data_IF_979496613466
#
_entry.id   IF_979496613466
#
_cell.length_a   1.000
_cell.length_b   1.000
_cell.length_c   1.000
_cell.angle_alpha   90.00
_cell.angle_beta   90.00
_cell.angle_gamma   90.00
#
_symmetry.space_group_name_H-M   'P 1'
#
loop_
_entity.id
_entity.type
_entity.pdbx_description
1 polymer ?
#
# COMPACT_ATOMS: atom_id res chain seq x y z
N UNK A 1 -55.16 -8.06 8.55
CA UNK A 1 -54.69 -6.42 7.78
C UNK A 1 -53.05 -6.97 8.50
N UNK A 2 -52.28 -7.52 7.45
CA UNK A 2 -51.49 -7.24 6.51
C UNK A 2 -50.32 -5.40 7.02
N UNK A 3 -48.96 -6.05 6.84
CA UNK A 3 -48.45 -6.49 5.26
C UNK A 3 -46.89 -6.16 5.91
N UNK A 4 -46.26 -7.43 5.44
CA UNK A 4 -44.99 -7.02 4.33
C UNK A 4 -43.88 -6.61 4.73
N UNK A 5 -42.58 -7.53 4.50
CA UNK A 5 -41.20 -7.29 4.14
C UNK A 5 -41.30 -5.85 3.59
N UNK A 6 -39.95 -5.17 4.10
CA UNK A 6 -38.32 -5.20 2.94
C UNK A 6 -37.79 -4.22 3.63
N UNK A 7 -36.24 -4.70 2.75
CA UNK A 7 -34.94 -4.30 3.14
C UNK A 7 -35.11 -2.55 2.48
N UNK A 8 -34.40 -1.16 3.21
CA UNK A 8 -33.95 -0.49 2.53
C UNK A 8 -32.83 -0.25 2.92
N UNK A 9 -31.50 -0.69 2.08
CA UNK A 9 -30.39 0.67 1.95
C UNK A 9 -30.74 1.93 0.85
N UNK A 10 -30.34 2.75 2.04
CA UNK A 10 -29.78 4.34 0.73
C UNK A 10 -29.07 5.12 2.54
N UNK A 11 -27.70 4.75 2.02
CA UNK A 11 -26.75 5.62 1.44
C UNK A 11 -26.93 7.53 2.04
N UNK A 12 -25.62 7.74 2.88
CA UNK A 12 -24.54 8.67 2.21
C UNK A 12 -23.83 9.29 3.94
N UNK A 13 -22.57 9.60 3.07
CA UNK A 13 -21.12 9.74 3.97
C UNK A 13 -21.60 11.22 4.12
N UNK A 14 -21.43 12.02 5.15
CA UNK A 14 -21.17 13.02 5.89
C UNK A 14 -20.96 13.18 7.53
N UNK A 15 -20.17 12.74 8.38
CA UNK A 15 -19.36 13.73 8.58
C UNK A 15 -18.04 13.45 9.18
N UNK A 16 -16.97 13.09 8.39
CA UNK A 16 -15.40 13.44 8.97
C UNK A 16 -15.44 15.25 9.34
N UNK A 17 -15.16 15.53 10.67
CA UNK A 17 -14.47 16.62 11.35
C UNK A 17 -15.13 17.18 11.92
N UNK A 18 -15.17 16.79 13.23
CA UNK A 18 -16.16 17.91 14.28
C UNK A 18 -16.76 17.00 14.93
N UNK A 19 -15.87 17.26 16.78
CA UNK A 19 -16.53 16.72 17.82
C UNK A 19 -15.60 15.57 18.65
N UNK A 20 -14.73 15.28 18.86
CA UNK A 20 -13.79 14.44 20.20
C UNK A 20 -14.43 15.21 22.08
N UNK A 21 -15.92 14.87 22.18
CA UNK A 21 -16.62 15.27 22.97
C UNK A 21 -16.18 13.93 23.65
N UNK A 22 -15.55 13.88 24.95
CA UNK A 22 -15.18 13.00 26.11
C UNK A 22 -16.44 12.76 26.80
N UNK A 23 -16.75 11.79 26.62
CA UNK A 23 -18.03 10.82 27.15
C UNK A 23 -16.99 10.59 28.31
N UNK A 24 -17.00 10.63 29.88
CA UNK A 24 -16.59 9.80 30.87
C UNK A 24 -17.93 9.03 30.65
N UNK A 25 -17.41 7.39 30.68
CA UNK A 25 -18.13 6.44 31.33
C UNK A 25 -17.11 5.21 31.68
N UNK A 26 -16.45 5.62 33.48
CA UNK A 26 -15.73 4.36 34.15
C UNK A 26 -16.88 3.16 33.99
N UNK A 27 -15.65 2.25 33.19
CA UNK A 27 -16.30 0.54 32.88
C UNK A 27 -14.48 0.46 33.01
N UNK A 28 -14.13 -0.58 33.62
CA UNK A 28 -12.54 -0.63 34.04
C UNK A 28 -12.35 -1.06 32.13
N UNK A 29 -11.48 0.15 31.82
CA UNK A 29 -11.29 0.37 30.70
C UNK A 29 -9.85 -0.74 30.84
N UNK A 30 -9.87 -1.81 30.02
CA UNK A 30 -8.19 -2.42 28.97
C UNK A 30 -7.59 -1.02 28.90
N UNK A 31 -6.58 -0.71 28.87
CA UNK A 31 -6.00 0.08 28.44
C UNK A 31 -5.70 0.17 26.99
N UNK A 32 -6.48 1.27 25.76
CA UNK A 32 -6.44 0.76 24.75
C UNK A 32 -5.51 0.54 24.41
N UNK A 33 -4.69 -0.44 22.99
CA UNK A 33 -3.63 -0.56 22.68
C UNK A 33 -3.05 0.63 21.99
N UNK A 34 -2.56 1.44 22.23
CA UNK A 34 -1.57 2.33 21.69
C UNK A 34 -1.13 1.95 20.36
N UNK A 35 -0.88 0.79 20.19
CA UNK A 35 -0.50 0.23 18.63
C UNK A 35 -1.72 0.20 17.75
N UNK A 36 -2.76 0.41 18.18
CA UNK A 36 -3.89 -0.50 17.64
C UNK A 36 -4.51 0.45 16.52
N UNK A 37 -4.27 1.60 16.61
CA UNK A 37 -4.49 2.32 14.94
C UNK A 37 -3.58 1.70 13.86
N UNK A 38 -2.29 1.72 13.83
CA UNK A 38 -1.34 1.80 13.39
C UNK A 38 -1.40 0.15 12.84
N UNK A 39 -1.92 -0.87 13.63
CA UNK A 39 -1.92 -2.33 13.28
C UNK A 39 -3.30 -2.41 12.26
N UNK A 40 -4.70 -1.55 12.19
CA UNK A 40 -5.58 -1.22 11.40
C UNK A 40 -5.28 -0.43 10.03
N UNK A 41 -4.10 0.21 10.25
CA UNK A 41 -3.19 0.82 8.75
C UNK A 41 -2.74 -0.59 7.85
N UNK A 42 -1.93 -0.92 8.79
CA UNK A 42 -0.99 -1.98 7.96
C UNK A 42 -1.89 -3.01 7.36
N UNK A 43 -2.97 -3.53 8.26
CA UNK A 43 -4.35 -4.50 7.91
C UNK A 43 -4.96 -3.60 6.73
N UNK A 44 -5.46 -2.82 6.24
CA UNK A 44 -5.72 -1.97 5.31
C UNK A 44 -4.86 -1.74 3.89
N UNK A 45 -3.54 -1.25 4.13
CA UNK A 45 -2.54 -2.18 3.22
C UNK A 45 -2.24 -2.82 2.65
N UNK A 46 -2.20 -4.16 3.62
CA UNK A 46 -1.97 -4.91 3.11
C UNK A 46 -3.30 -5.75 2.72
N UNK A 47 -4.49 -5.32 3.14
CA UNK A 47 -5.91 -5.65 2.10
C UNK A 47 -6.32 -5.55 0.15
N UNK A 48 -5.24 -3.92 0.59
CA UNK A 48 -5.12 -3.37 -0.53
C UNK A 48 -3.97 -3.84 -1.89
N UNK A 49 -2.83 -4.94 -1.03
CA UNK A 49 -2.13 -5.08 -1.82
C UNK A 49 -2.75 -6.89 -2.18
N UNK A 50 -3.57 -7.20 -1.04
CA UNK A 50 -4.51 -8.80 -1.86
C UNK A 50 -4.71 -8.85 -2.87
N UNK A 51 -5.65 -7.31 -2.72
CA UNK A 51 -6.41 -7.22 -3.75
C UNK A 51 -5.85 -7.22 -5.19
N UNK A 52 -4.82 -6.21 -4.92
CA UNK A 52 -4.01 -5.25 -6.50
C UNK A 52 -3.67 -7.49 -7.05
N UNK A 53 -2.65 -8.02 -5.93
CA UNK A 53 -2.75 -9.33 -6.18
C UNK A 53 -3.31 -10.15 -6.74
N UNK A 54 -4.86 -10.12 -6.75
CA UNK A 54 -5.62 -11.00 -7.23
C UNK A 54 -6.07 -10.61 -8.73
N UNK A 55 -6.02 -9.42 -8.56
CA UNK A 55 -5.92 -8.72 -10.15
C UNK A 55 -5.16 -8.69 -11.08
N UNK A 56 -4.01 -8.56 -10.50
CA UNK A 56 -2.47 -8.81 -11.71
C UNK A 56 -2.63 -10.46 -11.42
N UNK A 57 -2.47 -11.56 -10.87
CA UNK A 57 -2.99 -12.51 -11.48
C UNK A 57 -3.64 -13.25 -12.28
N UNK A 58 -4.81 -12.28 -12.25
CA UNK A 58 -6.49 -12.57 -13.58
C UNK A 58 -5.86 -12.14 -14.83
N UNK A 59 -4.83 -10.98 -14.92
CA UNK A 59 -3.74 -10.73 -15.92
C UNK A 59 -2.79 -11.17 -16.65
N UNK A 60 -1.70 -12.03 -16.05
CA UNK A 60 -0.81 -12.29 -16.44
C UNK A 60 -0.90 -12.98 -17.81
N UNK A 61 0.20 -12.64 -18.63
CA UNK A 61 0.02 -13.01 -19.97
C UNK A 61 -0.87 -12.36 -20.64
N UNK A 62 -1.35 -10.97 -20.52
CA UNK A 62 -1.96 -9.92 -21.22
C UNK A 62 -1.23 -8.66 -21.48
N UNK A 63 -0.27 -8.90 -22.14
CA UNK A 63 0.91 -7.65 -22.86
C UNK A 63 -0.01 -6.48 -23.51
N UNK A 64 -1.26 -6.40 -24.18
CA UNK A 64 -1.62 -5.57 -24.94
C UNK A 64 -2.73 -5.04 -24.81
N UNK A 65 -3.23 -4.73 -23.78
CA UNK A 65 -4.72 -4.47 -23.99
C UNK A 65 -5.37 -3.04 -22.32
N UNK A 66 -3.82 -3.26 -21.62
CA UNK A 66 -4.62 -2.32 -20.13
C UNK A 66 -4.23 -1.22 -20.27
N UNK A 67 -5.51 -0.45 -19.98
CA UNK A 67 -5.29 0.89 -19.45
C UNK A 67 -4.34 1.64 -18.54
N UNK A 68 -4.06 2.69 -18.33
CA UNK A 68 -2.48 3.20 -17.37
C UNK A 68 -2.81 2.64 -15.92
N UNK A 69 -3.62 2.53 -15.68
CA UNK A 69 -4.25 1.86 -14.05
C UNK A 69 -3.99 0.39 -14.33
N UNK A 70 -3.99 -0.09 -15.36
CA UNK A 70 -4.13 -1.65 -15.29
C UNK A 70 -1.82 -2.00 -15.28
N UNK A 71 -1.57 -1.16 -16.19
CA UNK A 71 -0.29 -1.44 -16.54
C UNK A 71 0.59 -0.62 -14.73
N UNK A 72 0.04 0.22 -14.31
CA UNK A 72 0.71 0.35 -13.13
C UNK A 72 0.46 -0.90 -11.70
N UNK A 73 -0.47 -1.06 -11.79
CA UNK A 73 -0.86 -2.32 -10.84
C UNK A 73 0.18 -3.67 -10.87
N UNK A 74 0.32 -4.04 -12.59
CA UNK A 74 1.02 -4.97 -13.06
C UNK A 74 2.50 -4.86 -12.40
N UNK A 75 3.07 -3.25 -13.12
CA UNK A 75 4.20 -2.69 -12.47
C UNK A 75 4.69 -3.12 -10.76
N UNK A 76 3.91 -2.39 -10.48
CA UNK A 76 4.06 -2.68 -8.44
C UNK A 76 3.93 -4.20 -8.07
N UNK A 77 3.31 -4.64 -8.78
CA UNK A 77 3.34 -6.54 -8.57
C UNK A 77 4.68 -7.21 -9.10
N UNK A 78 5.05 -6.69 -10.10
CA UNK A 78 6.16 -7.03 -11.00
C UNK A 78 7.40 -6.59 -10.17
N UNK A 79 7.67 -5.50 -9.58
CA UNK A 79 8.57 -4.78 -8.87
C UNK A 79 8.66 -5.77 -7.73
N UNK A 80 7.61 -5.99 -6.79
CA UNK A 80 7.64 -6.89 -5.26
C UNK A 80 8.41 -8.27 -5.61
N UNK A 81 7.61 -9.07 -6.69
CA UNK A 81 8.50 -9.99 -7.32
C UNK A 81 9.84 -10.11 -7.32
N UNK A 82 10.41 -9.07 -8.25
CA UNK A 82 12.00 -8.75 -9.05
C UNK A 82 12.36 -8.33 -7.48
N UNK A 83 12.02 -7.70 -6.70
CA UNK A 83 12.70 -7.23 -5.27
C UNK A 83 13.05 -8.68 -4.64
N UNK A 84 12.03 -9.29 -4.49
CA UNK A 84 11.65 -10.49 -3.86
C UNK A 84 12.81 -11.84 -4.30
N UNK A 85 12.43 -11.58 -5.43
CA UNK A 85 13.32 -13.10 -6.22
C UNK A 85 14.94 -12.48 -6.55
N UNK A 86 15.25 -11.73 -6.70
CA UNK A 86 16.62 -10.82 -7.08
C UNK A 86 17.31 -10.71 -6.25
N UNK A 87 17.15 -10.08 -4.65
CA UNK A 87 17.48 -9.93 -3.80
C UNK A 87 18.50 -11.43 -3.04
N UNK A 88 17.58 -12.68 -3.37
CA UNK A 88 17.96 -14.20 -3.15
C UNK A 88 18.97 -14.43 -4.35
N UNK A 89 19.41 -13.94 -5.14
CA UNK A 89 20.07 -14.79 -6.42
C UNK A 89 21.86 -15.11 -5.97
N UNK A 90 21.99 -15.97 -6.11
CA UNK A 90 23.61 -15.93 -6.29
C UNK A 90 24.15 -16.49 -7.47
N UNK A 91 25.16 -15.07 -8.54
CA UNK A 91 25.52 -14.09 -7.38
C UNK A 91 24.47 -13.15 -7.06
N UNK A 92 24.84 -12.32 -6.36
CA UNK A 92 24.01 -11.37 -6.26
C UNK A 92 23.99 -10.76 -7.59
N UNK A 93 22.66 -9.55 -8.02
CA UNK A 93 22.57 -8.83 -8.79
C UNK A 93 23.39 -7.66 -9.07
N UNK A 94 23.88 -7.14 -10.56
CA UNK A 94 24.51 -5.82 -10.16
C UNK A 94 24.38 -4.61 -9.67
N UNK A 95 24.85 -3.45 -9.52
CA UNK A 95 24.52 -2.37 -8.77
C UNK A 95 23.57 -1.83 -9.75
N UNK A 96 23.94 -1.89 -11.51
CA UNK A 96 23.32 -1.44 -11.95
C UNK A 96 21.85 -2.04 -12.50
N UNK A 97 21.74 -3.13 -12.59
CA UNK A 97 20.70 -4.26 -12.38
C UNK A 97 19.71 -3.21 -11.16
N UNK A 98 20.18 -3.25 -9.71
CA UNK A 98 19.71 -2.82 -8.43
C UNK A 98 18.88 -1.18 -8.73
N UNK A 99 19.82 -0.25 -9.01
CA UNK A 99 19.68 0.91 -9.66
C UNK A 99 18.39 1.15 -10.93
N UNK A 100 18.18 -0.08 -11.66
CA UNK A 100 17.01 0.04 -12.32
C UNK A 100 15.47 -0.65 -11.73
N UNK A 101 15.74 -1.48 -10.82
CA UNK A 101 14.95 -1.81 -9.79
C UNK A 101 14.41 -0.97 -9.09
N UNK A 102 15.54 -0.13 -8.33
CA UNK A 102 14.57 0.87 -7.27
C UNK A 102 14.08 2.00 -7.87
N UNK A 103 14.49 2.34 -9.70
CA UNK A 103 13.79 3.28 -10.10
C UNK A 103 12.57 2.97 -10.73
N UNK A 104 11.93 1.84 -11.20
CA UNK A 104 10.75 1.53 -11.85
C UNK A 104 9.71 1.29 -10.15
N UNK A 105 10.95 0.72 -8.72
CA UNK A 105 9.71 0.87 -7.26
C UNK A 105 9.75 2.12 -6.85
N UNK A 106 10.32 3.27 -7.30
CA UNK A 106 10.12 4.50 -7.09
C UNK A 106 8.89 5.21 -7.85
N UNK A 107 9.17 5.00 -9.20
CA UNK A 107 8.05 5.75 -10.13
C UNK A 107 6.91 5.36 -9.28
N UNK A 108 6.96 3.90 -8.98
CA UNK A 108 5.42 3.12 -8.92
C UNK A 108 4.35 3.39 -8.04
N UNK A 109 5.68 3.67 -6.67
CA UNK A 109 5.22 4.19 -5.14
C UNK A 109 4.54 5.50 -5.95
N UNK A 110 5.35 6.83 -6.37
CA UNK A 110 5.06 8.02 -6.70
C UNK A 110 4.00 8.43 -7.42
N UNK A 111 3.63 6.83 -8.62
CA UNK A 111 2.37 7.10 -9.26
C UNK A 111 0.74 6.54 -8.60
N UNK A 112 1.33 5.76 -7.93
CA UNK A 112 -0.02 5.05 -7.03
C UNK A 112 -0.44 6.24 -5.83
N UNK A 113 0.70 7.45 -4.70
CA UNK A 113 0.53 8.13 -4.35
C UNK A 113 -0.49 9.65 -5.46
N UNK A 114 0.11 9.69 -6.59
CA UNK A 114 -0.58 10.86 -7.44
C UNK A 114 -1.88 10.52 -7.69
N UNK A 115 -2.30 9.87 -8.14
CA UNK A 115 -3.24 8.68 -8.26
C UNK A 115 -4.42 8.01 -7.29
N UNK A 116 -3.66 8.57 -6.14
CA UNK A 116 -4.55 8.29 -5.17
C UNK A 116 -6.38 8.79 -5.07
N UNK A 117 -6.29 10.12 -5.39
CA UNK A 117 -7.34 10.59 -5.34
C UNK A 117 -8.70 11.37 -6.80
N UNK A 118 -7.64 10.82 -7.71
CA UNK A 118 -8.43 10.45 -9.16
C UNK A 118 -9.87 10.03 -9.19
N UNK A 119 -10.60 10.78 -9.80
CA UNK A 119 -12.22 10.29 -10.10
C UNK A 119 -12.25 9.06 -10.61
N UNK A 120 -12.84 7.83 -10.11
CA UNK A 120 -13.12 6.99 -10.67
C UNK A 120 -14.07 7.19 -11.66
N UNK A 121 -13.98 6.78 -12.65
CA UNK A 121 -14.63 6.83 -13.92
C UNK A 121 -15.88 6.60 -14.04
N UNK A 122 -17.42 7.19 -13.67
CA UNK A 122 -18.44 6.72 -13.41
C UNK A 122 -19.21 6.85 -14.82
N UNK A 123 -19.70 5.81 -15.07
CA UNK A 123 -20.24 5.30 -15.82
C UNK A 123 -20.35 6.01 -17.60
N UNK A 124 -19.52 4.59 -18.14
CA UNK A 124 -19.16 4.94 -19.57
C UNK A 124 -19.34 3.35 -19.67
N UNK A 125 -20.29 2.99 -21.05
CA UNK A 125 -20.07 1.88 -21.75
C UNK A 125 -18.98 0.89 -21.58
N UNK A 126 -19.11 -0.47 -21.65
CA UNK A 126 -18.09 -1.24 -21.49
C UNK A 126 -17.58 -1.34 -22.89
N UNK A 127 -15.83 -1.58 -22.91
CA UNK A 127 -14.84 -2.38 -21.58
C UNK A 127 -14.86 -1.72 -20.45
N UNK A 128 -15.13 -0.76 -19.33
CA UNK A 128 -14.86 0.16 -18.61
C UNK A 128 -14.61 -0.51 -17.48
N UNK A 129 -15.50 -2.31 -17.10
CA UNK A 129 -15.55 -2.32 -16.37
C UNK A 129 -14.54 -2.51 -15.16
N UNK A 130 -13.41 -3.52 -16.14
CA UNK A 130 -11.96 -2.81 -15.59
C UNK A 130 -11.21 -1.76 -14.68
N UNK A 131 -11.71 -1.11 -15.85
CA UNK A 131 -10.68 0.59 -15.63
C UNK A 131 -11.43 0.70 -13.98
N UNK A 132 -12.54 0.76 -13.70
CA UNK A 132 -12.74 1.50 -12.26
C UNK A 132 -12.59 0.06 -11.21
N UNK A 133 -12.36 -1.12 -11.32
CA UNK A 133 -11.38 -1.58 -10.56
C UNK A 133 -10.11 -1.83 -10.57
N UNK A 134 -9.65 -1.24 -11.37
CA UNK A 134 -8.12 -0.93 -11.62
C UNK A 134 -7.63 0.52 -10.72
N UNK A 135 -8.90 1.72 -10.90
CA UNK A 135 -8.77 2.68 -10.47
C UNK A 135 -8.88 2.91 -8.74
N UNK A 136 -9.76 1.90 -8.74
CA UNK A 136 -10.38 1.79 -7.32
C UNK A 136 -9.16 1.11 -6.43
N UNK A 137 -8.38 0.08 -6.74
CA UNK A 137 -7.24 -0.69 -6.47
C UNK A 137 -5.84 0.12 -6.30
N UNK A 138 -5.72 0.82 -7.35
CA UNK A 138 -4.43 1.51 -7.40
C UNK A 138 -4.86 3.03 -6.00
N UNK A 139 -5.97 3.24 -6.19
CA UNK A 139 -6.46 4.40 -5.33
C UNK A 139 -6.23 4.07 -3.66
N UNK A 140 -6.57 2.50 -3.16
CA UNK A 140 -6.53 1.76 -2.41
C UNK A 140 -5.23 1.53 -1.98
N UNK A 141 -4.33 0.92 -2.27
CA UNK A 141 -2.79 0.97 -2.70
C UNK A 141 -2.18 2.65 -1.81
N UNK A 142 -2.66 3.52 -2.88
CA UNK A 142 -1.95 5.22 -3.01
C UNK A 142 -2.38 5.47 -1.45
N UNK A 143 -3.97 5.36 -0.91
CA UNK A 143 -4.32 6.29 0.04
C UNK A 143 -3.43 5.34 1.36
N UNK A 144 -3.50 4.19 1.41
CA UNK A 144 -2.28 2.91 2.26
C UNK A 144 -1.21 3.57 2.47
N UNK A 145 -0.53 3.58 1.14
CA UNK A 145 0.96 4.17 1.26
C UNK A 145 0.86 5.76 1.35
N UNK A 146 0.05 6.77 1.51
CA UNK A 146 -0.09 8.03 2.19
C UNK A 146 -0.57 8.33 3.33
N UNK A 147 -1.25 6.82 4.26
CA UNK A 147 -1.34 7.12 5.69
C UNK A 147 -0.31 6.24 6.33
N UNK A 148 0.58 5.15 6.04
CA UNK A 148 2.15 5.60 6.20
C UNK A 148 2.72 6.63 6.19
N UNK A 149 2.96 7.47 5.19
CA UNK A 149 3.88 8.53 5.33
C UNK A 149 3.05 9.96 6.07
N UNK A 150 2.12 9.71 6.34
CA UNK A 150 1.73 10.75 7.38
C UNK A 150 2.00 10.23 8.89
N UNK A 151 1.43 8.73 8.85
CA UNK A 151 1.70 7.79 10.40
C UNK A 151 3.49 8.33 10.82
N UNK A 152 3.83 8.29 9.75
CA UNK A 152 5.74 8.29 10.10
C UNK A 152 5.79 9.41 10.57
N UNK A 153 5.64 10.76 9.40
CA UNK A 153 5.51 11.89 9.80
C UNK A 153 4.82 12.84 11.37
N UNK A 154 3.82 12.36 11.92
CA UNK A 154 3.51 12.59 13.20
C UNK A 154 4.11 11.73 14.28
N UNK A 155 5.05 10.24 13.96
CA UNK A 155 5.29 9.58 14.90
C UNK A 155 6.95 9.26 14.75
N UNK A 156 7.66 10.36 14.23
CA UNK A 156 9.02 10.02 13.63
C UNK A 156 9.93 9.97 15.13
N UNK A 157 9.53 10.76 16.16
CA UNK A 157 10.26 10.43 17.64
C UNK A 157 9.44 9.73 18.82
N UNK A 158 8.70 8.77 18.14
CA UNK A 158 7.91 7.93 19.23
C UNK A 158 8.96 7.33 20.14
N UNK A 159 9.27 7.75 21.62
CA UNK A 159 10.36 6.58 22.19
C UNK A 159 9.88 5.10 22.26
N UNK A 160 10.61 3.91 21.71
CA UNK A 160 10.48 2.80 21.60
C UNK A 160 8.53 2.20 20.62
N UNK A 161 8.28 2.22 19.98
CA UNK A 161 7.07 2.32 19.13
C UNK A 161 6.20 0.68 19.43
N UNK A 162 5.37 0.37 19.21
CA UNK A 162 5.22 -0.85 19.04
C UNK A 162 5.04 -1.15 17.70
N UNK A 163 4.94 -2.52 17.62
CA UNK A 163 5.57 -3.45 16.66
C UNK A 163 5.09 -2.47 15.42
N UNK A 164 3.55 -2.37 15.40
CA UNK A 164 2.59 -1.99 14.31
C UNK A 164 3.48 0.13 13.85
N UNK A 165 3.49 0.46 14.62
CA UNK A 165 4.08 1.79 14.25
C UNK A 165 5.65 1.69 14.08
N UNK A 166 6.23 0.85 14.25
CA UNK A 166 7.99 0.10 14.05
C UNK A 166 7.66 -0.19 12.79
N UNK A 167 7.33 -1.03 12.69
CA UNK A 167 6.61 -1.48 11.00
C UNK A 167 6.56 -0.13 9.82
N UNK A 168 5.82 0.60 9.99
CA UNK A 168 5.29 1.73 9.56
C UNK A 168 6.52 2.69 9.35
N UNK A 169 7.01 2.53 10.26
CA UNK A 169 8.68 3.88 10.44
C UNK A 169 9.34 3.32 9.54
N UNK A 170 9.41 1.83 9.61
CA UNK A 170 10.98 1.11 9.09
C UNK A 170 10.35 1.22 7.44
N UNK A 171 9.54 0.70 7.00
CA UNK A 171 8.75 1.41 5.65
C UNK A 171 9.12 2.28 4.44
N UNK A 172 8.88 3.48 5.01
CA UNK A 172 8.99 4.77 5.24
C UNK A 172 10.39 5.31 4.90
N UNK A 173 11.13 4.84 5.69
CA UNK A 173 12.49 5.39 6.45
C UNK A 173 13.13 4.49 4.90
N UNK A 174 12.73 3.08 4.48
CA UNK A 174 13.20 2.00 3.56
C UNK A 174 13.06 2.62 1.91
N UNK A 175 11.39 3.15 1.89
CA UNK A 175 11.31 3.98 0.95
C UNK A 175 12.13 5.21 0.67
N UNK A 176 12.81 6.06 1.42
CA UNK A 176 13.04 7.25 1.48
C UNK A 176 14.41 6.96 0.99
N UNK A 177 15.19 5.64 1.50
CA UNK A 177 16.39 5.51 0.92
C UNK A 177 16.49 4.87 -0.53
N UNK A 178 15.34 4.43 -0.73
CA UNK A 178 15.19 3.62 -2.44
C UNK A 178 15.19 5.22 -3.42
N UNK A 179 14.45 6.18 -2.91
CA UNK A 179 14.63 7.72 -3.69
C UNK A 179 15.73 8.18 -3.65
N UNK A 180 16.84 8.17 -2.27
CA UNK A 180 18.18 8.75 -2.54
C UNK A 180 19.23 7.92 -3.56
N UNK A 181 18.83 6.27 -3.13
CA UNK A 181 19.44 5.67 -4.05
C UNK A 181 19.66 6.00 -5.58
N UNK A 182 18.11 6.42 -5.86
CA UNK A 182 17.65 6.77 -7.06
C UNK A 182 18.07 7.69 -7.84
N UNK A 183 17.75 8.56 -6.46
CA UNK A 183 18.38 10.49 -7.01
C UNK A 183 19.98 10.33 -6.90
N UNK A 184 20.79 9.80 -6.45
CA UNK A 184 22.33 10.09 -6.08
C UNK A 184 23.04 8.96 -7.14
N UNK A 185 22.14 8.18 -8.28
CA UNK A 185 22.02 6.97 -8.94
C UNK A 185 23.38 5.91 -8.65
N UNK A 186 23.47 5.66 -7.14
CA UNK A 186 23.57 4.46 -6.40
C UNK A 186 23.84 2.85 -6.43
N UNK A 187 24.52 2.91 -7.53
CA UNK A 187 25.48 1.23 -7.68
C UNK A 187 26.09 0.27 -7.01
N UNK A 188 26.23 1.05 -5.27
CA UNK A 188 26.80 0.28 -4.35
C UNK A 188 26.42 -0.20 -3.06
N UNK A 189 27.08 -1.65 -2.86
CA UNK A 189 26.62 -2.16 -2.41
C UNK A 189 25.11 -2.31 -1.11
N UNK A 190 25.24 -0.74 -1.01
CA UNK A 190 23.91 -0.59 -0.18
C UNK A 190 22.30 -0.45 -1.08
N UNK A 191 22.72 -0.18 -2.18
CA UNK A 191 21.57 -0.10 -3.03
C UNK A 191 21.13 -2.07 -2.61
N UNK A 192 22.45 -2.82 -3.10
CA UNK A 192 21.38 -4.10 -2.89
C UNK A 192 21.55 -4.69 -1.38
N UNK A 193 21.70 -3.80 -0.63
CA UNK A 193 21.26 -4.46 0.90
C UNK A 193 19.66 -3.82 0.80
N UNK A 194 19.36 -2.71 0.38
CA UNK A 194 17.94 -2.25 0.37
C UNK A 194 17.19 -2.74 -0.56
N UNK A 195 17.68 -3.47 -1.75
CA UNK A 195 17.09 -4.30 -2.27
C UNK A 195 16.21 -5.80 -1.78
N UNK A 196 17.43 -6.38 -0.43
CA UNK A 196 17.05 -7.37 0.08
C UNK A 196 16.15 -7.10 1.25
N UNK A 197 16.32 -6.08 1.78
CA UNK A 197 15.35 -5.41 2.94
C UNK A 197 13.78 -5.15 2.13
N UNK A 198 13.55 -4.69 1.27
CA UNK A 198 12.11 -4.21 0.44
C UNK A 198 11.71 -5.46 0.10
N UNK A 199 12.39 -6.34 -0.36
CA UNK A 199 11.87 -7.81 -1.05
C UNK A 199 11.24 -9.03 0.40
N UNK A 200 12.40 -8.69 1.54
CA UNK A 200 11.55 -9.22 2.61
C UNK A 200 10.68 -8.57 3.39
N UNK A 201 10.53 -7.56 3.60
CA UNK A 201 9.27 -6.54 3.83
C UNK A 201 8.38 -6.87 2.89
N UNK A 202 7.86 -6.87 2.03
CA UNK A 202 6.82 -6.92 0.95
C UNK A 202 6.29 -8.55 1.19
N UNK A 203 7.13 -9.79 1.36
CA UNK A 203 6.55 -10.81 2.17
C UNK A 203 5.60 -10.85 3.62
N UNK A 204 6.90 -10.31 4.24
CA UNK A 204 6.22 -10.06 5.97
C UNK A 204 4.56 -9.51 6.10
N UNK A 205 4.14 -8.04 5.08
CA UNK A 205 3.18 -7.19 4.97
C UNK A 205 2.05 -8.23 4.30
N UNK A 206 2.14 -9.54 3.50
CA UNK A 206 1.47 -10.09 3.29
C UNK A 206 1.17 -11.24 4.57
N UNK A 207 1.84 -11.81 5.20
CA UNK A 207 2.24 -13.12 5.73
C UNK A 207 1.11 -12.30 7.26
N UNK A 208 1.05 -10.33 7.61
CA UNK A 208 0.64 -10.22 9.07
C UNK A 208 -0.57 -9.81 8.62
N UNK A 209 -1.20 -10.16 7.18
CA UNK A 209 -2.85 -10.24 7.50
C UNK A 209 -3.74 -11.56 7.94
N UNK A 210 -2.67 -12.52 8.27
CA UNK A 210 -3.01 -14.20 8.80
C UNK A 210 -3.49 -13.89 10.10
N UNK A 211 -2.26 -12.60 10.86
CA UNK A 211 -2.23 -12.81 12.23
C UNK A 211 -2.81 -11.43 13.30
#
# INVERSE_FOLDING_TARGET
MSANRNCAFLCLAAIVCGFVRTCHAQAYAATPDPDAPFKLLTQKWGQALADLTVTVLAHNGTNNSSGIYLGILLSLWGDKNALAFESQKDPPISGERCLELMTVFVQDFANATLHQNDPIVGTVVLPLQGEQLYQTQLQNFGKGLQSFYDAAAANANTPNPGKWLDFILRTVRDINLAKQVVANHDTSPKCLALAKVLGQEALETLNSLDQ
#
